data_IF_272256909098
#
_entry.id   IF_272256909098
#
_cell.length_a   1.000
_cell.length_b   1.000
_cell.length_c   1.000
_cell.angle_alpha   90.00
_cell.angle_beta   90.00
_cell.angle_gamma   90.00
#
_symmetry.space_group_name_H-M   'P 1'
#
loop_
_entity.id
_entity.type
_entity.pdbx_description
1 polymer ?
#
# COMPACT_ATOMS: atom_id res chain seq x y z
N UNK A 1 -10.11 -0.48 -8.90
CA UNK A 1 -10.68 -0.33 -9.79
C UNK A 1 -10.73 -2.32 -9.71
N UNK A 2 -12.23 -2.52 -9.98
CA UNK A 2 -12.39 -4.05 -10.46
C UNK A 2 -13.18 -4.13 -11.71
N UNK A 3 -12.72 -4.63 -12.09
CA UNK A 3 -13.00 -5.52 -13.74
C UNK A 3 -14.88 -5.97 -13.22
N UNK A 4 -15.42 -5.77 -14.45
CA UNK A 4 -16.58 -6.85 -14.35
C UNK A 4 -16.92 -7.79 -14.58
N UNK A 5 -17.27 -8.69 -13.45
CA UNK A 5 -17.49 -10.37 -13.71
C UNK A 5 -17.92 -10.62 -14.88
N UNK A 6 -17.79 -11.74 -15.60
CA UNK A 6 -18.75 -12.11 -16.68
C UNK A 6 -18.48 -11.67 -17.88
N UNK A 7 -19.40 -12.07 -19.13
CA UNK A 7 -18.90 -11.06 -20.51
C UNK A 7 -19.38 -9.67 -20.06
N UNK A 8 -18.78 -9.41 -20.80
CA UNK A 8 -18.33 -8.04 -21.22
C UNK A 8 -19.31 -7.46 -22.31
N UNK A 9 -20.21 -6.35 -22.36
CA UNK A 9 -20.76 -5.56 -23.53
C UNK A 9 -19.57 -4.21 -24.00
N UNK A 10 -19.58 -4.27 -24.82
CA UNK A 10 -18.66 -3.65 -25.96
C UNK A 10 -18.61 -1.98 -25.25
N UNK A 11 -19.49 -1.76 -24.67
CA UNK A 11 -19.13 -0.34 -23.65
C UNK A 11 -18.23 -0.54 -22.27
N UNK A 12 -18.20 -1.68 -22.09
CA UNK A 12 -17.51 -2.34 -20.92
C UNK A 12 -16.03 -2.68 -21.31
N UNK A 13 -15.95 -3.30 -22.62
CA UNK A 13 -14.43 -3.54 -23.04
C UNK A 13 -13.69 -2.07 -23.26
N UNK A 14 -14.43 -1.20 -23.63
CA UNK A 14 -13.83 -0.28 -23.92
C UNK A 14 -13.44 0.56 -22.86
N UNK A 15 -14.79 0.84 -22.09
CA UNK A 15 -13.66 1.05 -20.72
C UNK A 15 -12.99 0.66 -19.75
N UNK A 16 -12.80 -0.45 -20.01
CA UNK A 16 -11.36 -1.53 -19.02
C UNK A 16 -10.40 -1.68 -19.90
N UNK A 17 -10.16 -0.96 -21.43
CA UNK A 17 -9.22 -1.19 -22.39
C UNK A 17 -8.69 0.31 -22.09
N UNK A 18 -9.32 1.20 -21.31
CA UNK A 18 -8.98 2.73 -21.08
C UNK A 18 -7.66 2.71 -20.37
N UNK A 19 -6.91 3.23 -20.64
CA UNK A 19 -5.64 3.22 -19.59
C UNK A 19 -5.62 3.80 -18.57
N UNK A 20 -6.49 4.98 -18.33
CA UNK A 20 -6.72 5.36 -16.76
C UNK A 20 -7.09 4.34 -16.09
N UNK A 21 -8.06 3.00 -16.49
CA UNK A 21 -8.44 2.13 -16.36
C UNK A 21 -7.56 0.89 -15.97
N UNK A 22 -6.57 0.41 -17.01
CA UNK A 22 -5.52 0.15 -16.35
C UNK A 22 -4.70 0.30 -15.64
N UNK A 23 -4.33 1.73 -15.45
CA UNK A 23 -3.54 2.54 -14.35
C UNK A 23 -4.05 1.92 -13.07
N UNK A 24 -5.41 2.30 -12.97
CA UNK A 24 -6.19 2.12 -11.41
C UNK A 24 -6.08 0.52 -11.01
N UNK A 25 -6.27 0.01 -12.66
CA UNK A 25 -6.93 -1.80 -11.75
C UNK A 25 -5.10 -1.95 -11.25
N UNK A 26 -4.30 -2.00 -12.06
CA UNK A 26 -2.46 -2.07 -11.64
C UNK A 26 -2.31 -1.29 -9.72
N UNK A 27 -3.00 -0.05 -9.52
CA UNK A 27 -2.63 0.50 -8.15
C UNK A 27 -4.02 -0.36 -7.17
N UNK A 28 -4.79 -0.95 -7.61
CA UNK A 28 -6.21 -1.79 -6.78
C UNK A 28 -5.22 -2.19 -5.86
N UNK A 29 -4.60 -3.53 -6.17
CA UNK A 29 -4.06 -4.12 -5.22
C UNK A 29 -3.03 -3.75 -4.16
N UNK A 30 -2.48 -2.50 -4.31
CA UNK A 30 -1.61 -2.36 -3.45
C UNK A 30 -2.94 -1.12 -2.33
N UNK A 31 -3.22 -0.62 -2.81
CA UNK A 31 -4.84 0.20 -2.09
C UNK A 31 -5.74 -0.74 -1.19
N UNK A 32 -6.03 -2.08 -1.84
CA UNK A 32 -6.62 -3.16 -0.68
C UNK A 32 -5.49 -3.33 0.18
N UNK A 33 -3.84 -3.68 0.25
CA UNK A 33 -3.14 -4.07 0.81
C UNK A 33 -3.14 -2.80 1.83
N UNK A 34 -3.28 -1.69 1.56
CA UNK A 34 -3.11 -0.64 2.22
C UNK A 34 -4.01 -0.68 2.99
N UNK A 35 -5.34 -0.93 2.70
CA UNK A 35 -6.65 -1.16 3.62
C UNK A 35 -6.36 -2.38 4.63
N UNK A 36 -5.93 -3.15 4.39
CA UNK A 36 -5.87 -4.22 5.41
C UNK A 36 -4.61 -4.00 6.19
N UNK A 37 -3.73 -3.51 6.15
CA UNK A 37 -2.73 -3.25 6.92
C UNK A 37 -3.37 -2.30 8.36
N UNK A 38 -3.85 -1.22 7.69
CA UNK A 38 -4.75 -0.27 8.47
C UNK A 38 -5.55 -0.71 9.55
N UNK A 39 -6.56 -2.04 9.00
CA UNK A 39 -7.47 -2.79 9.67
C UNK A 39 -6.57 -3.81 10.80
N UNK A 40 -5.65 -4.70 10.01
CA UNK A 40 -5.00 -5.43 11.28
C UNK A 40 -3.83 -4.06 12.20
N UNK A 41 -3.79 -3.20 12.04
CA UNK A 41 -3.21 -2.22 12.45
C UNK A 41 -4.39 -1.23 13.44
N UNK A 42 -5.79 -2.00 14.04
CA UNK A 42 -6.77 -1.44 14.77
C UNK A 42 -7.31 -0.55 14.05
N UNK A 43 -7.78 -0.38 13.14
CA UNK A 43 -8.66 0.09 12.50
C UNK A 43 -10.23 -0.18 12.82
N UNK A 44 -10.13 -1.72 12.69
CA UNK A 44 -11.37 -2.61 13.20
C UNK A 44 -11.78 -2.77 14.75
N UNK A 45 -10.88 -1.73 15.39
CA UNK A 45 -11.18 -1.62 16.93
C UNK A 45 -11.73 -0.24 17.24
N UNK A 46 -12.77 0.38 17.64
CA UNK A 46 -13.21 1.12 18.30
C UNK A 46 -13.97 1.13 19.58
N UNK A 47 -13.48 1.38 20.72
CA UNK A 47 -13.93 0.96 22.36
C UNK A 47 -14.89 1.86 22.51
N UNK A 48 -15.02 3.40 22.05
CA UNK A 48 -15.33 4.82 22.00
C UNK A 48 -16.69 4.73 21.43
N UNK A 49 -18.03 5.39 21.69
CA UNK A 49 -18.58 5.46 21.07
C UNK A 49 -19.18 6.55 19.80
N UNK A 50 -19.55 7.06 19.31
CA UNK A 50 -19.96 8.01 18.22
C UNK A 50 -18.79 8.19 17.50
N UNK A 51 -18.97 9.41 16.63
CA UNK A 51 -18.14 9.92 15.82
C UNK A 51 -16.81 10.53 16.31
N UNK A 52 -16.78 11.43 17.36
CA UNK A 52 -15.40 11.96 17.37
C UNK A 52 -14.75 10.99 18.11
N UNK A 53 -15.02 9.64 18.65
CA UNK A 53 -14.49 8.53 18.89
C UNK A 53 -13.78 7.59 17.59
N UNK A 54 -14.49 7.40 16.90
CA UNK A 54 -14.42 7.31 15.31
C UNK A 54 -13.34 7.50 14.78
N UNK A 55 -13.57 8.59 14.64
CA UNK A 55 -12.38 9.86 14.30
C UNK A 55 -10.83 9.31 14.74
N UNK A 56 -10.92 9.78 16.09
CA UNK A 56 -9.81 9.78 16.60
C UNK A 56 -8.83 8.24 16.42
N UNK A 57 -9.71 6.98 16.42
CA UNK A 57 -9.12 6.02 16.25
C UNK A 57 -8.95 5.27 14.54
N UNK A 58 -9.73 6.36 13.84
CA UNK A 58 -9.42 5.75 12.67
C UNK A 58 -7.98 6.66 12.49
N UNK A 59 -7.86 8.41 13.03
CA UNK A 59 -6.88 9.13 13.46
C UNK A 59 -5.09 8.12 13.49
N UNK A 60 -5.42 7.33 14.58
CA UNK A 60 -4.95 6.34 15.17
C UNK A 60 -4.08 5.42 14.19
N UNK A 61 -4.49 4.68 13.57
CA UNK A 61 -4.51 3.77 12.62
C UNK A 61 -3.17 4.06 11.67
N UNK A 62 -4.01 5.37 10.94
CA UNK A 62 -3.33 5.97 9.70
C UNK A 62 -1.71 6.47 10.33
N UNK A 63 -2.09 7.22 11.93
CA UNK A 63 -0.72 7.68 12.33
C UNK A 63 0.56 6.14 12.41
N UNK A 64 -0.10 5.11 13.21
CA UNK A 64 0.68 4.34 13.66
C UNK A 64 1.25 3.60 12.20
N UNK A 65 0.50 3.50 11.19
CA UNK A 65 1.02 2.95 9.58
C UNK A 65 1.92 4.04 8.93
N UNK A 66 1.94 5.28 9.27
CA UNK A 66 2.55 6.06 8.39
C UNK A 66 4.06 5.91 9.05
N UNK A 67 4.20 5.71 10.42
CA UNK A 67 5.29 5.43 11.47
C UNK A 67 5.89 3.67 10.67
N UNK A 68 5.20 2.84 11.10
CA UNK A 68 6.12 1.77 10.27
C UNK A 68 6.83 2.00 9.00
N UNK A 69 5.75 2.43 7.60
CA UNK A 69 6.12 2.59 6.68
C UNK A 69 7.41 3.48 6.32
N UNK A 70 7.42 4.82 7.32
CA UNK A 70 8.71 5.20 7.70
C UNK A 70 9.93 4.38 7.97
N UNK A 71 9.84 3.76 8.94
CA UNK A 71 10.75 2.79 9.73
C UNK A 71 11.22 2.17 8.40
N UNK A 72 10.35 1.20 7.75
CA UNK A 72 10.44 0.38 6.08
C UNK A 72 11.59 0.72 5.67
N UNK A 73 11.51 2.53 5.09
CA UNK A 73 11.88 3.15 4.05
C UNK A 73 13.13 3.08 4.53
N UNK A 74 13.41 3.43 5.87
CA UNK A 74 14.77 3.78 6.90
C UNK A 74 15.64 2.38 6.68
N UNK A 75 15.16 1.09 6.89
CA UNK A 75 15.54 0.17 6.73
C UNK A 75 16.13 -0.38 5.15
N UNK A 76 15.30 -0.11 3.92
CA UNK A 76 15.30 -0.25 2.61
C UNK A 76 16.65 0.69 2.23
N UNK A 77 16.94 1.93 2.57
CA UNK A 77 17.92 2.88 2.25
C UNK A 77 18.98 2.00 2.62
N UNK A 78 19.12 1.72 4.25
CA UNK A 78 20.50 1.10 5.08
C UNK A 78 21.08 -0.20 4.19
N UNK A 79 19.66 -0.74 3.92
CA UNK A 79 19.84 -2.39 3.35
C UNK A 79 20.59 -1.88 1.45
N UNK A 80 20.33 -0.81 1.16
CA UNK A 80 20.76 -0.76 -0.20
C UNK A 80 22.28 -0.17 -0.36
N UNK A 81 22.34 0.69 1.02
CA UNK A 81 23.87 1.06 1.21
C UNK A 81 24.84 0.00 1.37
N UNK A 82 24.19 -0.82 2.29
CA UNK A 82 25.27 -1.78 2.69
C UNK A 82 25.36 -3.07 1.19
N UNK A 83 24.38 -3.02 0.81
CA UNK A 83 24.72 -3.75 -0.92
C UNK A 83 25.43 -3.40 -1.56
N UNK A 84 25.54 -2.19 -1.51
CA UNK A 84 26.32 -0.63 -2.50
C UNK A 84 28.07 -1.25 -2.11
N UNK A 85 28.05 -1.35 -0.92
CA UNK A 85 29.24 -1.12 0.14
C UNK A 85 30.17 -2.98 -0.18
N UNK A 86 29.25 -4.08 0.01
CA UNK A 86 29.65 -5.05 -0.18
C UNK A 86 30.10 -5.18 -1.41
N UNK A 87 29.45 -5.02 -2.42
CA UNK A 87 29.24 -4.43 -4.02
C UNK A 87 31.02 -4.39 -4.26
N UNK A 88 31.31 -3.13 -3.66
CA UNK A 88 32.34 -2.28 -4.29
C UNK A 88 33.44 -3.01 -3.50
N UNK A 89 33.32 -3.62 -1.71
CA UNK A 89 34.50 -4.24 -1.28
C UNK A 89 35.04 -5.63 -2.63
N UNK A 90 33.90 -6.24 -3.41
CA UNK A 90 34.21 -8.01 -3.51
C UNK A 90 34.74 -7.12 -4.97
N UNK A 91 34.47 -6.09 -5.98
CA UNK A 91 35.46 -5.56 -6.90
C UNK A 91 36.56 -4.95 -6.65
N UNK A 92 37.05 -5.12 -5.90
CA UNK A 92 38.45 -4.79 -5.16
C UNK A 92 39.43 -5.67 -4.87
N UNK A 93 39.05 -6.39 -4.44
CA UNK A 93 39.74 -7.92 -4.11
C UNK A 93 39.16 -9.03 -4.80
N UNK A 94 38.66 -8.76 -6.23
CA UNK A 94 39.04 -9.38 -7.49
C UNK A 94 39.76 -8.59 -8.66
#
# INVERSE_FOLDING_TARGET
VLPKKGRLSKKETERENDEAFKKARKQHSAVESAINALEVHGLDRCPDSGINGFRRYVSFAVLARNIQKLGALLYKQEKEEQYRQAKRIRKKAA
#
